data_IF_785655418074
#
_entry.id   IF_785655418074
#
_cell.length_a   1.000
_cell.length_b   1.000
_cell.length_c   1.000
_cell.angle_alpha   90.00
_cell.angle_beta   90.00
_cell.angle_gamma   90.00
#
_symmetry.space_group_name_H-M   'P 1'
#
loop_
_entity.id
_entity.type
_entity.pdbx_description
1 polymer ?
#
# COMPACT_ATOMS: atom_id res chain seq x y z
N UNK A 1 -21.11 5.42 -4.90
CA UNK A 1 -22.30 6.19 -5.55
C UNK A 1 -23.48 6.48 -5.01
N UNK A 2 -23.56 7.55 -5.42
CA UNK A 2 -24.59 8.43 -4.93
C UNK A 2 -25.83 7.67 -5.34
N UNK A 3 -26.74 7.02 -4.90
CA UNK A 3 -28.02 6.38 -4.77
C UNK A 3 -29.24 6.90 -4.37
N UNK A 4 -30.20 7.32 -5.95
CA UNK A 4 -31.02 8.21 -6.33
C UNK A 4 -32.67 7.58 -6.76
N UNK A 5 -33.65 8.02 -6.29
CA UNK A 5 -34.76 7.38 -6.81
C UNK A 5 -35.63 8.94 -7.24
N UNK A 6 -36.12 9.02 -8.08
CA UNK A 6 -37.63 9.70 -8.18
C UNK A 6 -39.19 8.80 -8.44
N UNK A 7 -39.76 9.46 -7.33
CA UNK A 7 -41.23 9.30 -7.37
C UNK A 7 -42.71 9.94 -7.14
N UNK A 8 -43.82 9.69 -7.77
CA UNK A 8 -44.89 10.50 -7.71
C UNK A 8 -46.00 9.80 -6.93
N UNK A 9 -46.52 10.82 -6.30
CA UNK A 9 -47.53 10.28 -5.40
C UNK A 9 -48.52 11.22 -5.07
N UNK A 10 -49.60 11.38 -5.08
CA UNK A 10 -50.79 12.02 -4.72
C UNK A 10 -50.67 13.35 -3.37
N UNK A 11 -50.04 12.32 -2.58
CA UNK A 11 -49.32 13.37 -1.51
C UNK A 11 -47.61 13.20 -2.02
N UNK A 12 -47.03 14.22 -1.30
CA UNK A 12 -45.46 14.71 -0.97
C UNK A 12 -45.15 13.43 0.18
N UNK A 13 -45.56 12.81 0.88
CA UNK A 13 -45.36 11.69 1.81
C UNK A 13 -45.47 10.61 1.09
N UNK A 14 -46.73 10.74 0.15
CA UNK A 14 -47.08 8.99 -1.10
C UNK A 14 -45.64 8.82 -1.84
N UNK A 15 -45.79 10.27 -2.46
CA UNK A 15 -44.12 10.19 -3.35
C UNK A 15 -42.73 9.59 -2.58
N UNK A 16 -42.63 10.40 -1.28
CA UNK A 16 -41.50 9.86 -0.56
C UNK A 16 -41.55 8.62 -0.40
N UNK A 17 -42.46 7.71 0.34
CA UNK A 17 -42.44 6.88 0.59
C UNK A 17 -42.19 5.66 -0.64
N UNK A 18 -42.98 5.86 -1.62
CA UNK A 18 -42.83 5.13 -3.06
C UNK A 18 -41.58 5.20 -3.31
N UNK A 19 -40.53 6.50 -3.51
CA UNK A 19 -39.00 6.57 -3.65
C UNK A 19 -37.96 5.63 -2.77
N UNK A 20 -38.57 6.04 -1.10
CA UNK A 20 -38.00 5.11 -0.14
C UNK A 20 -37.81 3.70 -0.42
N UNK A 21 -39.38 2.86 -0.74
CA UNK A 21 -39.44 1.61 -1.38
C UNK A 21 -38.78 1.20 -2.32
N UNK A 22 -38.36 2.13 -3.62
CA UNK A 22 -37.66 2.25 -4.71
C UNK A 22 -36.27 1.99 -4.28
N UNK A 23 -35.75 2.48 -3.25
CA UNK A 23 -34.41 2.48 -3.07
C UNK A 23 -34.22 1.26 -2.21
N UNK A 24 -35.30 0.80 -1.65
CA UNK A 24 -35.02 -0.26 -0.34
C UNK A 24 -34.95 0.02 1.14
N UNK A 25 -35.13 1.32 1.37
CA UNK A 25 -34.78 2.39 2.62
C UNK A 25 -36.23 2.73 3.05
N UNK A 26 -36.34 2.72 4.63
CA UNK A 26 -37.21 3.11 5.49
C UNK A 26 -37.33 4.54 5.45
N UNK A 27 -38.59 5.69 5.43
CA UNK A 27 -38.70 6.98 5.64
C UNK A 27 -37.99 7.32 6.59
N UNK A 28 -37.85 7.01 7.69
CA UNK A 28 -37.22 7.67 9.01
C UNK A 28 -35.99 7.40 8.82
N UNK A 29 -35.33 6.84 7.72
CA UNK A 29 -33.36 6.86 8.03
C UNK A 29 -32.77 7.84 7.43
N UNK A 30 -31.96 8.34 8.09
CA UNK A 30 -30.89 9.36 9.01
C UNK A 30 -29.94 9.57 7.65
N UNK A 31 -29.88 8.68 6.81
CA UNK A 31 -28.96 9.19 5.68
C UNK A 31 -29.66 9.58 4.44
N UNK A 32 -30.75 9.61 4.68
CA UNK A 32 -31.83 10.25 3.13
C UNK A 32 -32.08 11.72 3.50
N UNK A 33 -31.57 12.34 2.16
CA UNK A 33 -32.45 13.82 2.32
C UNK A 33 -33.39 13.70 0.79
N UNK A 34 -34.05 14.47 0.89
CA UNK A 34 -35.28 14.39 -0.11
C UNK A 34 -35.81 15.70 -0.84
N UNK A 35 -35.53 15.99 -2.09
CA UNK A 35 -35.88 17.33 -2.80
C UNK A 35 -36.89 17.34 -3.37
N UNK A 36 -38.06 17.79 -2.87
CA UNK A 36 -39.50 18.15 -3.60
C UNK A 36 -39.27 18.96 -4.74
N UNK A 37 -39.51 18.35 -5.88
CA UNK A 37 -39.70 18.70 -7.55
C UNK A 37 -40.44 19.81 -7.80
N UNK A 38 -41.80 18.70 -7.57
CA UNK A 38 -42.82 18.95 -8.05
C UNK A 38 -44.15 19.22 -6.73
N UNK A 39 -44.87 20.33 -6.53
CA UNK A 39 -46.14 20.28 -5.46
C UNK A 39 -47.36 19.63 -6.22
N UNK A 40 -47.95 18.62 -5.43
CA UNK A 40 -48.81 18.80 -5.91
C UNK A 40 -50.00 19.86 -6.13
N UNK A 41 -51.05 19.54 -7.20
CA UNK A 41 -51.86 20.89 -7.42
C UNK A 41 -53.30 20.37 -7.44
N UNK A 42 -54.35 20.89 -6.54
CA UNK A 42 -55.73 20.41 -6.69
C UNK A 42 -56.65 20.72 -7.61
N UNK A 43 -57.12 19.55 -8.29
CA UNK A 43 -57.67 19.81 -9.54
C UNK A 43 -59.12 20.73 -9.22
N UNK A 44 -59.26 22.25 -10.03
CA UNK A 44 -60.28 23.34 -9.90
C UNK A 44 -60.92 22.70 -10.98
N UNK A 45 -62.57 22.74 -10.01
CA UNK A 45 -63.69 22.05 -10.01
C UNK A 45 -63.73 20.56 -11.14
N UNK A 46 -62.92 20.15 -10.07
CA UNK A 46 -63.06 18.66 -10.64
C UNK A 46 -62.79 17.90 -11.89
N UNK A 47 -62.37 18.92 -12.75
CA UNK A 47 -61.97 18.26 -14.30
C UNK A 47 -60.58 18.71 -15.12
N UNK A 48 -60.23 19.62 -14.31
CA UNK A 48 -58.72 20.34 -14.95
C UNK A 48 -57.59 20.38 -13.65
N UNK A 49 -56.69 20.34 -14.43
CA UNK A 49 -55.13 20.83 -13.82
C UNK A 49 -54.84 19.95 -12.43
N UNK A 50 -54.84 19.10 -12.07
CA UNK A 50 -54.21 18.38 -10.92
C UNK A 50 -52.83 17.52 -11.47
N UNK A 51 -51.62 17.85 -10.59
CA UNK A 51 -50.31 17.09 -11.25
C UNK A 51 -49.96 16.34 -9.68
N UNK A 52 -49.52 15.33 -9.52
CA UNK A 52 -49.19 14.64 -8.81
C UNK A 52 -47.76 15.49 -7.89
N UNK A 53 -47.61 15.37 -6.59
CA UNK A 53 -46.19 15.52 -6.22
C UNK A 53 -45.40 14.64 -6.80
N UNK A 54 -43.97 15.33 -6.77
CA UNK A 54 -43.00 14.48 -7.45
C UNK A 54 -41.86 15.11 -6.64
N UNK A 55 -40.97 13.35 -5.63
CA UNK A 55 -40.17 13.80 -5.24
C UNK A 55 -38.74 13.12 -4.97
N UNK A 56 -37.57 13.55 -5.15
CA UNK A 56 -36.32 13.06 -5.62
C UNK A 56 -36.03 12.48 -4.50
N UNK A 57 -36.03 11.33 -3.78
CA UNK A 57 -35.12 10.94 -2.63
C UNK A 57 -33.53 10.52 -2.99
N UNK A 58 -32.43 10.88 -2.23
CA UNK A 58 -31.00 10.96 -2.18
C UNK A 58 -30.44 10.11 -1.05
N UNK A 59 -29.71 8.84 -0.95
CA UNK A 59 -29.43 8.23 -0.22
C UNK A 59 -28.28 8.76 -0.12
N UNK A 60 -27.62 9.47 1.24
CA UNK A 60 -26.48 9.85 1.63
C UNK A 60 -25.30 8.47 2.15
N UNK A 61 -24.28 8.86 1.07
CA UNK A 61 -23.33 7.29 1.21
C UNK A 61 -22.31 7.69 3.15
N UNK A 62 -22.37 6.82 3.95
CA UNK A 62 -21.47 7.13 4.84
C UNK A 62 -19.87 7.18 4.31
N UNK A 63 -19.27 7.84 5.40
CA UNK A 63 -17.76 7.63 4.74
C UNK A 63 -17.17 6.37 4.91
N UNK A 64 -17.69 5.29 5.95
CA UNK A 64 -17.42 3.89 5.69
C UNK A 64 -17.70 3.04 4.00
N UNK A 65 -18.99 3.45 4.26
CA UNK A 65 -19.44 2.44 2.61
C UNK A 65 -18.62 3.36 1.50
N UNK A 66 -18.41 4.63 1.17
CA UNK A 66 -17.59 5.34 0.40
C UNK A 66 -16.18 4.78 0.12
N UNK A 67 -15.33 4.59 1.62
CA UNK A 67 -14.04 4.21 1.40
C UNK A 67 -14.16 2.28 1.21
N UNK A 68 -15.38 1.95 1.77
CA UNK A 68 -15.69 0.30 1.45
C UNK A 68 -15.85 0.02 -0.32
N UNK A 69 -16.52 1.07 -1.14
CA UNK A 69 -17.18 0.72 -2.47
C UNK A 69 -15.66 1.14 -2.93
N UNK A 70 -15.05 1.74 -2.56
CA UNK A 70 -14.00 2.31 -3.71
C UNK A 70 -12.94 0.80 -3.25
N UNK A 71 -12.55 0.37 -2.40
CA UNK A 71 -11.96 -0.83 -1.63
C UNK A 71 -12.07 -2.14 -3.22
N UNK A 72 -13.49 -2.08 -2.74
CA UNK A 72 -14.24 -2.89 -3.69
C UNK A 72 -14.11 -3.17 -4.98
N UNK A 73 -14.51 -1.57 -5.37
CA UNK A 73 -13.88 -1.48 -7.18
C UNK A 73 -13.02 -1.72 -7.20
N UNK A 74 -11.43 -1.41 -6.57
CA UNK A 74 -10.06 -1.95 -7.23
C UNK A 74 -9.89 -2.69 -7.01
N UNK A 75 -11.17 -3.65 -6.41
CA UNK A 75 -10.27 -5.50 -6.12
C UNK A 75 -10.79 -6.08 -7.63
N UNK A 76 -12.50 -5.27 -7.62
CA UNK A 76 -12.56 -5.76 -8.86
C UNK A 76 -12.17 -5.63 -10.09
N UNK A 77 -11.48 -4.37 -10.31
CA UNK A 77 -10.83 -4.47 -11.48
C UNK A 77 -9.20 -5.18 -11.76
N UNK A 78 -8.59 -5.52 -10.18
CA UNK A 78 -7.91 -6.48 -10.38
C UNK A 78 -8.40 -7.76 -10.76
N UNK A 79 -9.28 -7.84 -11.25
CA UNK A 79 -10.30 -9.01 -10.69
C UNK A 79 -10.30 -10.22 -10.16
N UNK A 80 -10.14 -10.20 -8.84
CA UNK A 80 -9.17 -10.85 -7.84
C UNK A 80 -11.27 -11.07 -7.28
N UNK A 81 -11.22 -12.68 -7.48
CA UNK A 81 -12.59 -13.02 -7.47
C UNK A 81 -13.19 -13.74 -6.22
N UNK A 82 -11.65 -14.41 -5.00
CA UNK A 82 -11.87 -14.62 -4.48
C UNK A 82 -11.67 -14.12 -2.65
N UNK A 83 -11.96 -12.87 -2.77
CA UNK A 83 -11.79 -11.87 -1.74
C UNK A 83 -13.06 -11.37 -1.18
N UNK A 84 -13.00 -11.05 0.30
CA UNK A 84 -13.88 -10.46 1.14
C UNK A 84 -13.71 -9.80 1.69
N UNK A 85 -14.42 -8.35 1.64
CA UNK A 85 -14.41 -6.79 2.43
C UNK A 85 -15.30 -6.88 3.33
N UNK A 86 -15.08 -6.84 4.31
CA UNK A 86 -15.91 -6.53 5.42
C UNK A 86 -15.13 -5.14 6.43
N UNK A 87 -16.39 -4.69 6.85
CA UNK A 87 -16.08 -2.57 7.01
C UNK A 87 -16.70 -2.13 8.52
N UNK A 88 -16.12 -2.05 9.92
CA UNK A 88 -16.49 -1.59 10.58
C UNK A 88 -16.13 -0.14 11.43
N UNK A 89 -16.93 0.76 11.43
CA UNK A 89 -16.67 1.44 12.06
C UNK A 89 -16.97 2.02 13.48
N UNK A 90 -16.11 2.27 14.13
CA UNK A 90 -15.94 3.06 15.76
C UNK A 90 -15.57 4.26 15.92
N UNK A 91 -16.31 4.97 16.50
CA UNK A 91 -16.11 6.45 16.45
C UNK A 91 -15.81 7.35 15.25
N UNK A 92 -14.47 7.37 15.39
CA UNK A 92 -13.48 8.46 13.88
C UNK A 92 -12.35 7.46 13.21
N UNK A 93 -12.79 6.45 13.42
CA UNK A 93 -11.88 5.02 12.83
C UNK A 93 -12.78 4.12 11.97
N UNK A 94 -12.21 3.99 10.91
CA UNK A 94 -12.92 3.02 10.10
C UNK A 94 -11.94 1.95 9.62
N UNK A 95 -12.31 0.60 10.09
CA UNK A 95 -11.10 -0.86 9.80
C UNK A 95 -11.79 -1.59 8.36
N UNK A 96 -11.12 -2.00 7.70
CA UNK A 96 -11.46 -2.46 6.45
C UNK A 96 -10.29 -3.66 6.62
N UNK A 97 -11.44 -4.90 6.80
CA UNK A 97 -10.81 -6.38 6.51
C UNK A 97 -10.70 -6.54 5.23
N UNK A 98 -9.71 -7.40 4.65
CA UNK A 98 -9.54 -8.48 3.36
C UNK A 98 -9.39 -9.32 3.49
N UNK A 99 -9.84 -10.25 3.13
CA UNK A 99 -9.88 -11.54 3.35
C UNK A 99 -9.81 -12.32 1.91
N UNK A 100 -9.45 -13.80 1.81
CA UNK A 100 -9.10 -14.18 0.44
C UNK A 100 -7.69 -15.10 0.57
N UNK A 101 -7.86 -15.51 -0.95
CA UNK A 101 -6.53 -16.61 -1.14
C UNK A 101 -5.72 -15.19 -2.32
N UNK A 102 -6.46 -14.65 -2.92
CA UNK A 102 -5.31 -13.98 -3.48
C UNK A 102 -4.95 -11.93 -2.92
N UNK A 103 -5.13 -12.45 -1.61
CA UNK A 103 -4.78 -11.06 -0.77
C UNK A 103 -3.09 -10.76 -0.54
N UNK A 104 -2.04 -11.54 -1.37
CA UNK A 104 -0.90 -11.33 -1.14
C UNK A 104 -0.77 -10.26 -2.34
N UNK A 105 -1.75 -10.08 -3.69
CA UNK A 105 -1.76 -9.14 -4.41
C UNK A 105 -2.38 -7.41 -4.08
N UNK A 106 -3.37 -7.55 -3.01
CA UNK A 106 -3.46 -6.32 -2.42
C UNK A 106 -2.47 -5.82 -1.70
N UNK A 107 -1.64 -7.00 -0.49
CA UNK A 107 -0.64 -6.79 -0.18
C UNK A 107 0.27 -5.65 -0.79
N UNK A 108 0.66 -7.36 -1.92
CA UNK A 108 1.85 -5.92 -2.80
C UNK A 108 3.05 -6.28 -2.16
N UNK A 109 4.35 -5.69 -2.87
CA UNK A 109 5.19 -5.84 -2.82
C UNK A 109 5.64 -4.82 -0.99
N UNK A 110 5.91 -5.95 -0.21
CA UNK A 110 6.39 -5.57 1.25
C UNK A 110 5.20 -4.48 1.75
N UNK A 111 4.05 -4.43 1.50
CA UNK A 111 2.95 -4.11 2.15
C UNK A 111 2.74 -2.27 1.10
N UNK A 112 3.52 -2.02 -0.29
CA UNK A 112 3.50 -0.50 -0.41
C UNK A 112 1.90 -0.73 -1.37
N UNK A 113 1.52 -1.39 -1.71
CA UNK A 113 -0.13 -1.42 -2.13
C UNK A 113 -1.02 -1.71 -1.05
N UNK A 114 -0.59 -2.16 -0.44
CA UNK A 114 -1.74 -2.05 1.13
C UNK A 114 -1.55 -0.63 1.19
N UNK A 115 -0.66 0.37 2.20
CA UNK A 115 -0.15 1.61 2.07
C UNK A 115 -0.72 1.88 1.38
N UNK A 116 -0.46 2.03 0.06
CA UNK A 116 -1.25 3.01 -1.18
C UNK A 116 -2.61 3.23 -1.06
N UNK A 117 -3.35 1.45 -1.09
CA UNK A 117 -4.70 1.73 -0.69
C UNK A 117 -5.43 2.20 0.22
N UNK A 118 -4.85 2.02 1.58
CA UNK A 118 -5.26 2.91 2.59
C UNK A 118 -4.85 4.04 2.60
N UNK A 119 -4.43 5.01 1.96
CA UNK A 119 -4.16 6.30 1.72
C UNK A 119 -5.66 6.39 1.02
N UNK A 120 -5.77 6.41 -0.29
CA UNK A 120 -6.78 6.30 -0.77
C UNK A 120 -8.01 5.75 -0.82
N UNK A 121 -8.19 4.76 0.28
CA UNK A 121 -9.51 4.42 1.36
C UNK A 121 -9.76 5.93 2.03
N UNK A 122 -8.83 6.54 2.42
CA UNK A 122 -9.01 7.43 4.10
C UNK A 122 -9.81 9.13 2.79
N UNK A 123 -8.50 9.18 1.59
CA UNK A 123 -9.18 9.98 0.95
C UNK A 123 -10.60 10.01 0.24
N UNK A 124 -11.20 8.73 0.70
CA UNK A 124 -12.21 8.17 -0.31
C UNK A 124 -13.72 8.78 0.52
N UNK A 125 -12.75 8.20 2.13
CA UNK A 125 -14.07 8.50 3.13
C UNK A 125 -14.27 9.95 3.32
N UNK A 126 -12.95 10.47 3.40
CA UNK A 126 -13.18 12.06 3.58
C UNK A 126 -13.39 12.78 3.04
N UNK A 127 -13.39 12.54 1.60
CA UNK A 127 -14.73 13.43 0.79
C UNK A 127 -15.77 13.62 1.05
N UNK A 128 -16.61 12.35 1.48
CA UNK A 128 -18.17 12.80 1.79
C UNK A 128 -18.48 13.01 3.24
N UNK A 129 -17.23 13.51 4.59
CA UNK A 129 -17.86 14.06 5.40
C UNK A 129 -16.79 15.09 6.12
N UNK A 130 -17.84 16.21 6.74
CA UNK A 130 -16.66 17.16 7.41
C UNK A 130 -15.36 16.88 8.20
N UNK A 131 -16.02 16.04 8.57
CA UNK A 131 -15.33 15.16 10.06
C UNK A 131 -14.18 14.16 9.67
N UNK A 132 -12.87 14.52 10.14
CA UNK A 132 -11.89 13.69 9.59
C UNK A 132 -12.10 11.83 10.13
N UNK A 133 -12.21 11.04 9.39
CA UNK A 133 -11.99 9.90 9.45
C UNK A 133 -10.45 9.06 8.81
N UNK A 134 -10.20 8.05 10.24
CA UNK A 134 -8.87 7.43 10.24
C UNK A 134 -9.31 6.40 9.40
N UNK A 135 -8.74 5.69 8.49
CA UNK A 135 -9.34 4.38 7.68
C UNK A 135 -7.88 3.12 8.10
N UNK A 136 -8.05 2.48 8.27
CA UNK A 136 -7.07 1.28 8.67
C UNK A 136 -7.47 0.07 7.90
N UNK A 137 -6.88 -0.53 7.10
CA UNK A 137 -7.19 -1.97 6.09
C UNK A 137 -5.60 -2.77 6.77
N UNK A 138 -6.52 -4.18 7.25
CA UNK A 138 -6.20 -5.38 7.81
C UNK A 138 -6.15 -6.01 6.68
N UNK A 139 -5.18 -7.07 6.62
CA UNK A 139 -5.03 -8.04 5.62
C UNK A 139 -4.31 -9.36 6.32
N UNK A 140 -5.52 -9.95 7.40
CA UNK A 140 -4.61 -11.01 7.88
C UNK A 140 -4.17 -10.26 8.84
N UNK A 141 -3.23 -11.35 9.28
CA UNK A 141 -1.98 -11.11 10.07
C UNK A 141 -0.84 -10.50 9.16
N UNK A 142 -0.62 -9.95 8.81
CA UNK A 142 0.31 -9.57 7.70
C UNK A 142 1.41 -8.29 8.01
N UNK A 143 0.56 -7.82 8.72
CA UNK A 143 1.80 -6.84 9.25
C UNK A 143 2.48 -6.88 10.56
N UNK A 144 1.74 -7.86 10.88
CA UNK A 144 2.78 -8.42 12.19
C UNK A 144 3.39 -9.36 11.71
N UNK A 145 3.39 -10.66 10.58
CA UNK A 145 4.50 -11.08 10.60
C UNK A 145 5.57 -10.61 9.52
N UNK A 146 5.18 -9.35 8.71
CA UNK A 146 6.26 -8.18 7.84
C UNK A 146 6.99 -7.47 9.61
N UNK A 147 6.90 -7.11 10.85
CA UNK A 147 7.26 -6.91 12.00
C UNK A 147 8.09 -7.64 11.95
N UNK A 148 7.42 -9.39 12.69
CA UNK A 148 8.56 -10.16 13.23
C UNK A 148 9.64 -10.30 12.39
N UNK A 149 9.43 -10.72 11.06
CA UNK A 149 10.18 -10.56 9.64
C UNK A 149 11.57 -9.67 9.39
N UNK A 150 10.84 -7.98 9.87
CA UNK A 150 12.39 -7.16 10.02
C UNK A 150 12.81 -7.28 11.08
N UNK A 151 12.75 -7.65 11.74
CA UNK A 151 13.48 -7.55 13.45
C UNK A 151 14.13 -8.52 12.78
N UNK A 152 13.55 -9.73 12.72
CA UNK A 152 14.66 -10.59 12.37
C UNK A 152 15.93 -10.70 11.47
N UNK A 153 15.68 -10.00 10.16
CA UNK A 153 16.39 -9.50 9.65
C UNK A 153 17.36 -8.23 9.86
N UNK A 154 17.05 -7.44 10.14
CA UNK A 154 17.63 -6.70 11.49
C UNK A 154 18.94 -7.06 12.71
N UNK A 155 18.40 -8.04 13.02
CA UNK A 155 19.00 -8.73 14.30
C UNK A 155 20.30 -9.78 13.64
N UNK A 156 20.25 -10.41 12.61
CA UNK A 156 20.54 -11.52 11.82
C UNK A 156 21.90 -10.47 10.93
N UNK A 157 21.43 -9.22 10.59
CA UNK A 157 22.28 -8.53 9.80
C UNK A 157 23.37 -7.66 10.90
N UNK A 158 22.87 -7.21 12.09
CA UNK A 158 23.61 -6.76 13.09
C UNK A 158 24.63 -7.49 14.18
N UNK A 159 23.94 -8.88 13.64
CA UNK A 159 25.39 -9.81 14.23
C UNK A 159 26.06 -10.21 13.17
N UNK A 160 25.79 -9.91 11.84
CA UNK A 160 26.75 -10.15 10.61
C UNK A 160 27.53 -9.20 10.93
N UNK A 161 27.10 -7.86 11.16
CA UNK A 161 28.27 -6.49 10.90
C UNK A 161 29.57 -6.20 12.12
N UNK A 162 28.73 -7.05 13.26
CA UNK A 162 29.44 -7.11 14.08
C UNK A 162 30.93 -7.57 14.28
N UNK A 163 30.09 -9.10 13.48
CA UNK A 163 31.64 -10.30 13.05
C UNK A 163 32.44 -10.20 12.24
N UNK A 164 32.00 -9.21 10.74
CA UNK A 164 32.30 -9.59 10.02
C UNK A 164 33.07 -7.69 9.82
N UNK A 165 32.92 -6.74 10.42
CA UNK A 165 32.89 -5.69 10.45
C UNK A 165 32.28 -4.96 8.39
N UNK A 166 31.64 -5.54 8.12
CA UNK A 166 31.21 -5.32 7.17
C UNK A 166 29.99 -4.51 6.76
N UNK A 167 29.37 -3.39 6.44
CA UNK A 167 28.27 -2.65 6.22
C UNK A 167 27.56 -3.51 5.22
N UNK A 168 26.26 -3.92 5.25
CA UNK A 168 25.18 -4.18 4.92
C UNK A 168 24.36 -3.10 4.36
N UNK A 169 23.84 -2.63 3.19
CA UNK A 169 22.76 -1.74 2.98
C UNK A 169 21.34 -2.68 2.47
N UNK A 170 20.47 -2.01 3.18
CA UNK A 170 18.90 -2.82 3.05
C UNK A 170 18.35 -1.83 1.45
N UNK A 171 16.97 -2.98 0.98
CA UNK A 171 16.64 -1.86 0.28
C UNK A 171 15.52 -0.61 0.67
N UNK A 172 15.15 0.35 0.10
CA UNK A 172 14.14 1.02 0.57
C UNK A 172 13.12 0.77 1.26
N UNK A 173 12.60 1.58 2.24
CA UNK A 173 11.16 1.41 3.37
C UNK A 173 10.49 2.71 3.76
N UNK A 174 9.49 2.42 4.22
CA UNK A 174 8.58 3.46 4.80
C UNK A 174 9.66 3.94 6.41
N UNK A 175 9.01 4.91 6.63
CA UNK A 175 9.61 5.24 8.11
C UNK A 175 9.61 4.52 9.32
N UNK A 176 8.22 3.81 9.17
CA UNK A 176 7.65 3.12 10.45
C UNK A 176 8.84 1.55 10.09
N UNK A 177 9.14 0.86 9.37
CA UNK A 177 9.90 -0.09 8.70
C UNK A 177 11.00 0.38 9.23
N UNK A 178 11.43 1.11 8.61
CA UNK A 178 12.88 1.70 9.14
C UNK A 178 13.22 1.54 10.90
N UNK A 179 12.94 2.33 11.65
CA UNK A 179 12.70 2.43 12.89
C UNK A 179 12.45 1.16 13.51
N UNK A 180 11.77 -0.51 12.87
CA UNK A 180 11.82 -1.47 13.46
C UNK A 180 12.96 -1.98 13.35
N UNK A 181 14.32 -1.76 12.44
CA UNK A 181 15.03 -2.32 11.78
C UNK A 181 16.58 -1.77 12.71
N UNK A 182 16.05 -0.10 12.84
CA UNK A 182 16.73 0.02 13.91
C UNK A 182 16.69 -0.17 15.42
N UNK A 183 15.48 -0.64 16.15
CA UNK A 183 15.18 -0.65 17.00
C UNK A 183 15.74 -2.24 17.30
N UNK A 184 15.92 -3.28 16.17
CA UNK A 184 16.42 -4.70 16.49
C UNK A 184 17.99 -4.30 16.34
N UNK A 185 18.36 -3.46 15.68
CA UNK A 185 19.85 -3.39 15.96
C UNK A 185 20.56 -3.00 16.52
N UNK A 186 19.87 -2.03 17.82
CA UNK A 186 20.33 -1.46 18.68
C UNK A 186 20.23 -2.59 20.01
N UNK A 187 19.48 -3.88 20.09
CA UNK A 187 19.42 -4.55 20.77
C UNK A 187 20.86 -5.49 20.66
N UNK A 188 21.51 -4.90 20.06
CA UNK A 188 23.20 -6.24 19.77
C UNK A 188 24.58 -5.07 19.73
N UNK A 189 24.85 -5.60 20.18
CA UNK A 189 26.55 -4.80 20.88
C UNK A 189 27.03 -5.07 19.41
N UNK A 190 27.85 -4.03 19.21
CA UNK A 190 29.57 -3.82 18.33
C UNK A 190 28.37 -3.92 16.87
N UNK A 191 27.16 -3.37 16.63
CA UNK A 191 26.47 -3.19 15.24
C UNK A 191 25.60 -1.97 15.51
N UNK A 192 26.02 -0.90 14.57
CA UNK A 192 25.03 0.34 14.55
C UNK A 192 24.52 0.76 13.21
N UNK A 193 23.24 1.23 13.01
CA UNK A 193 22.67 1.34 11.89
C UNK A 193 22.29 2.89 11.95
N UNK A 194 22.34 3.28 10.52
CA UNK A 194 21.76 4.42 10.25
C UNK A 194 20.80 4.52 8.69
N UNK A 195 20.29 5.62 8.52
CA UNK A 195 19.27 5.89 7.51
C UNK A 195 19.95 6.32 6.24
N UNK A 196 20.32 6.53 4.99
CA UNK A 196 20.78 7.00 3.80
C UNK A 196 19.74 7.10 2.74
N UNK A 197 19.61 8.38 1.81
CA UNK A 197 19.04 8.56 0.60
C UNK A 197 17.79 9.21 0.89
N UNK A 198 16.88 9.72 0.05
CA UNK A 198 16.19 10.73 0.37
C UNK A 198 14.54 9.66 -0.08
N UNK A 199 13.59 10.57 0.10
CA UNK A 199 12.14 10.44 -0.37
C UNK A 199 12.13 8.96 -0.06
N UNK A 200 11.68 8.35 -1.87
CA UNK A 200 11.02 7.35 -1.67
C UNK A 200 12.30 5.95 -2.23
N UNK A 201 13.40 6.69 -1.77
CA UNK A 201 15.07 5.68 -2.16
C UNK A 201 15.76 5.85 -0.75
N UNK A 202 14.61 6.63 0.63
CA UNK A 202 15.78 6.28 1.71
C UNK A 202 15.15 5.02 2.45
N UNK A 203 17.05 4.18 2.48
CA UNK A 203 17.32 3.05 3.30
C UNK A 203 17.75 2.53 4.70
N UNK A 204 17.84 1.45 5.13
CA UNK A 204 18.99 1.57 6.29
C UNK A 204 20.07 0.90 5.82
N UNK A 205 21.06 1.32 6.24
CA UNK A 205 22.33 0.80 6.34
C UNK A 205 22.93 0.25 7.53
N UNK A 206 22.97 -1.17 8.14
CA UNK A 206 23.76 -1.41 9.26
C UNK A 206 25.19 -1.92 8.66
N UNK A 207 25.85 -1.39 10.38
CA UNK A 207 27.57 -1.75 10.22
C UNK A 207 27.90 -1.98 11.07
N UNK A 208 29.40 -1.99 11.52
CA UNK A 208 29.67 -2.44 12.89
C UNK A 208 29.75 -0.85 13.56
N UNK A 209 29.73 -1.17 14.98
CA UNK A 209 29.84 -0.16 16.12
C UNK A 209 31.39 0.11 16.12
N UNK A 210 31.92 1.24 15.37
CA UNK A 210 33.60 1.91 15.43
C UNK A 210 33.92 1.50 16.47
N UNK A 211 33.46 1.77 17.94
CA UNK A 211 33.92 1.37 19.11
C UNK A 211 34.63 -0.17 20.02
N UNK A 212 33.98 -1.47 18.68
CA UNK A 212 34.37 -2.41 18.60
C UNK A 212 36.05 -2.62 18.00
N UNK A 213 36.77 -2.13 19.24
CA UNK A 213 38.64 -2.31 18.51
C UNK A 213 38.96 -3.58 18.40
N UNK A 214 38.09 -5.02 18.17
CA UNK A 214 38.51 -6.17 18.39
C UNK A 214 38.45 -7.36 17.12
N UNK A 215 38.41 -6.56 15.55
CA UNK A 215 38.49 -7.00 14.61
C UNK A 215 40.16 -7.30 14.80
N UNK A 216 40.22 -8.53 15.19
CA UNK A 216 41.37 -9.25 14.53
C UNK A 216 42.55 -8.94 13.59
N UNK A 217 43.26 -7.82 13.51
CA UNK A 217 44.26 -7.76 12.03
C UNK A 217 45.21 -8.82 12.51
N UNK A 218 45.01 -9.84 12.95
CA UNK A 218 45.42 -11.31 12.30
C UNK A 218 45.37 -12.36 11.32
N UNK A 219 45.67 -11.26 10.01
CA UNK A 219 46.27 -11.75 8.54
C UNK A 219 47.45 -11.26 8.76
N UNK A 220 48.36 -11.98 9.62
CA UNK A 220 49.62 -12.27 9.95
C UNK A 220 49.98 -12.43 9.06
N UNK A 221 50.79 -11.87 7.88
CA UNK A 221 51.80 -11.90 6.54
C UNK A 221 52.82 -13.07 7.07
N UNK A 222 52.19 -14.27 7.33
CA UNK A 222 53.29 -15.28 6.73
C UNK A 222 54.60 -14.72 5.29
N UNK A 223 55.26 -13.53 6.36
CA UNK A 223 56.84 -13.74 5.50
C UNK A 223 57.09 -15.01 5.18
N UNK A 224 57.17 -15.63 4.38
CA UNK A 224 57.78 -16.88 4.00
C UNK A 224 59.31 -16.19 3.44
N UNK A 225 60.29 -15.95 4.37
CA UNK A 225 61.86 -15.33 3.83
C UNK A 225 62.13 -17.21 3.22
N UNK A 226 61.74 -17.33 1.87
CA UNK A 226 62.60 -17.52 0.87
C UNK A 226 63.37 -17.08 -0.27
N UNK A 227 64.53 -16.72 0.14
CA UNK A 227 65.90 -17.02 -0.31
C UNK A 227 66.30 -17.51 -1.25
N UNK A 228 66.17 -17.48 -2.73
CA UNK A 228 66.40 -17.82 -4.15
C UNK A 228 66.55 -17.32 -4.81
N UNK A 229 67.86 -17.22 -5.08
CA UNK A 229 68.66 -16.93 -6.47
C UNK A 229 68.00 -16.83 -7.98
N UNK A 230 67.84 -16.09 -8.84
CA UNK A 230 67.73 -16.34 -9.99
C UNK A 230 66.85 -16.56 -10.71
N UNK A 231 66.85 -15.39 -12.06
CA UNK A 231 65.72 -15.91 -13.22
C UNK A 231 64.74 -14.83 -13.67
N UNK A 232 65.34 -14.38 -14.45
CA UNK A 232 64.49 -12.90 -15.01
C UNK A 232 63.84 -13.52 -16.15
N UNK A 233 62.60 -14.13 -15.76
CA UNK A 233 61.96 -13.84 -17.18
C UNK A 233 60.91 -12.93 -17.92
N UNK A 234 60.44 -12.33 -18.44
CA UNK A 234 60.06 -10.95 -19.23
C UNK A 234 58.24 -11.45 -19.37
N UNK A 235 58.36 -9.80 -19.21
CA UNK A 235 56.47 -9.47 -18.70
C UNK A 235 56.28 -9.76 -19.99
N UNK A 236 54.83 -10.65 -20.03
CA UNK A 236 54.03 -11.11 -20.75
C UNK A 236 53.14 -9.81 -20.73
N UNK A 237 53.06 -8.91 -21.62
CA UNK A 237 51.82 -8.05 -21.82
C UNK A 237 50.85 -8.53 -21.69
N UNK A 238 49.48 -7.63 -21.44
CA UNK A 238 48.29 -8.54 -21.71
C UNK A 238 48.03 -7.84 -23.12
N UNK A 239 47.80 -9.00 -23.79
CA UNK A 239 47.53 -8.41 -25.40
C UNK A 239 46.06 -7.16 -25.14
N UNK A 240 46.15 -6.90 -26.00
CA UNK A 240 45.02 -5.46 -26.12
C UNK A 240 43.55 -5.69 -26.53
N UNK A 241 42.28 -5.24 -26.00
CA UNK A 241 41.63 -5.70 -26.18
C UNK A 241 40.55 -6.06 -27.35
N UNK A 242 40.51 -7.29 -28.21
CA UNK A 242 40.12 -7.35 -29.69
C UNK A 242 38.71 -6.13 -30.17
N UNK A 243 38.79 -5.27 -30.85
CA UNK A 243 37.70 -4.33 -31.32
C UNK A 243 36.51 -5.55 -31.87
N UNK A 244 37.27 -6.84 -32.31
CA UNK A 244 35.68 -7.79 -33.09
C UNK A 244 35.25 -8.09 -32.03
N UNK A 245 35.09 -8.18 -30.86
CA UNK A 245 34.41 -9.43 -29.87
C UNK A 245 33.28 -8.74 -29.88
N UNK A 246 32.51 -9.51 -30.44
CA UNK A 246 30.91 -9.40 -30.42
C UNK A 246 30.26 -9.55 -29.20
N UNK A 247 30.00 -9.15 -28.33
CA UNK A 247 28.94 -9.36 -26.80
C UNK A 247 27.95 -10.72 -26.61
N UNK A 248 28.48 -11.28 -25.84
CA UNK A 248 28.20 -12.50 -25.31
C UNK A 248 26.55 -12.39 -25.03
N UNK A 249 25.71 -11.57 -25.99
CA UNK A 249 23.86 -11.71 -25.44
C UNK A 249 23.48 -11.55 -26.43
N UNK A 250 23.81 -11.95 -27.75
CA UNK A 250 23.03 -12.52 -29.14
C UNK A 250 22.23 -13.39 -28.75
N UNK A 251 20.96 -13.95 -28.48
CA UNK A 251 20.70 -15.38 -28.31
C UNK A 251 19.82 -15.74 -27.33
N UNK A 252 18.75 -14.83 -26.50
CA UNK A 252 18.22 -14.94 -25.52
C UNK A 252 16.74 -14.30 -25.68
N UNK A 253 15.45 -14.74 -26.23
CA UNK A 253 14.16 -14.16 -25.90
C UNK A 253 13.74 -14.08 -24.86
N UNK A 254 14.44 -13.01 -24.19
CA UNK A 254 13.86 -12.14 -22.82
C UNK A 254 13.16 -10.70 -23.30
N UNK A 255 11.84 -10.76 -23.32
CA UNK A 255 10.75 -10.05 -23.54
C UNK A 255 11.31 -8.83 -22.83
N UNK A 256 11.75 -7.56 -23.50
CA UNK A 256 11.78 -6.54 -22.55
C UNK A 256 10.79 -5.49 -22.44
N UNK A 257 10.24 -6.00 -21.24
CA UNK A 257 9.10 -4.53 -20.96
C UNK A 257 8.33 -3.17 -21.74
N UNK A 258 7.70 -3.18 -22.43
CA UNK A 258 6.80 -1.94 -22.70
C UNK A 258 8.03 -1.23 -23.15
N UNK A 259 8.29 -0.68 -24.44
CA UNK A 259 8.55 0.57 -25.03
C UNK A 259 7.17 1.29 -25.31
N UNK A 260 7.01 2.13 -24.62
CA UNK A 260 5.81 3.15 -25.55
C UNK A 260 6.52 3.94 -26.54
N UNK A 261 5.97 3.49 -27.43
CA UNK A 261 5.89 4.34 -28.65
C UNK A 261 4.96 5.61 -29.03
N UNK A 262 5.96 6.92 -29.40
CA UNK A 262 4.51 8.06 -29.48
C UNK A 262 3.47 7.91 -30.06
#
# INVERSE_FOLDING_TARGET
>A
MIREAIATGATVEEAKEAACKELGVETFDDRIEFEILEMQSKKVLGLFGGHPAKVKVTIKQTAAQAAEDYIKNIIRNMELNNITVSTTEEDSVITIDIEGEDVGFIIGRRGETLDALQYLACLAANRIDNSYKRVVINTGDYREKREKTLESLGRRLAIKAAKTGRKSSLEPMNPYERRIIHTAVQKIDGATSWSEGENMNRHVVIGPDGKSKNFNRSRGGRRSNYNRRGGSKPKQSNPAPDPDRKPLNEGGEFGLYGRIDK
#
